data_IF_554603100091
#
_entry.id   IF_554603100091
#
_cell.length_a   1.000
_cell.length_b   1.000
_cell.length_c   1.000
_cell.angle_alpha   90.00
_cell.angle_beta   90.00
_cell.angle_gamma   90.00
#
_symmetry.space_group_name_H-M   'P 1'
#
loop_
_entity.id
_entity.type
_entity.pdbx_description
1 polymer ?
#
# COMPACT_ATOMS: atom_id res chain seq x y z
N UNK A 1 2.90 4.56 -71.34
CA UNK A 1 4.34 4.60 -70.60
C UNK A 1 3.95 5.99 -69.20
N UNK A 2 3.66 5.51 -68.40
CA UNK A 2 3.51 6.11 -66.91
C UNK A 2 3.48 5.35 -65.75
N UNK A 3 4.71 5.14 -65.17
CA UNK A 3 4.87 4.41 -64.10
C UNK A 3 3.73 5.30 -62.99
N UNK A 4 3.30 4.65 -61.95
CA UNK A 4 2.55 5.16 -60.76
C UNK A 4 3.87 4.32 -59.51
N UNK A 5 4.42 4.97 -58.77
CA UNK A 5 4.80 4.50 -57.73
C UNK A 5 4.03 4.59 -56.87
N UNK A 6 3.46 3.49 -56.23
CA UNK A 6 2.80 3.62 -54.98
C UNK A 6 3.84 3.60 -53.92
N UNK A 7 3.47 4.64 -52.99
CA UNK A 7 3.90 5.07 -52.02
C UNK A 7 3.27 4.19 -50.70
N UNK A 8 4.16 3.24 -49.98
CA UNK A 8 3.93 2.73 -48.81
C UNK A 8 4.12 3.12 -47.39
N UNK A 9 3.29 3.99 -47.20
CA UNK A 9 3.30 4.89 -45.77
C UNK A 9 2.90 3.73 -44.89
N UNK A 10 4.22 3.65 -44.18
CA UNK A 10 4.77 3.30 -43.12
C UNK A 10 3.89 3.66 -41.89
N UNK A 11 3.12 2.84 -41.60
CA UNK A 11 2.00 3.80 -40.25
C UNK A 11 2.94 2.89 -38.97
N UNK A 12 4.21 3.47 -38.56
CA UNK A 12 4.87 3.19 -37.29
C UNK A 12 3.65 3.52 -36.49
N UNK A 13 3.06 2.99 -35.71
CA UNK A 13 2.60 2.54 -34.32
C UNK A 13 2.88 3.52 -33.50
N UNK A 14 1.90 4.63 -33.17
CA UNK A 14 1.98 5.49 -32.19
C UNK A 14 2.83 4.85 -30.96
N UNK A 15 3.70 5.86 -30.70
CA UNK A 15 4.51 6.02 -28.86
C UNK A 15 3.10 6.23 -28.40
N UNK A 16 2.70 5.32 -27.35
CA UNK A 16 1.97 6.19 -26.42
C UNK A 16 2.92 6.88 -25.39
N UNK A 17 2.51 8.60 -25.15
CA UNK A 17 2.91 9.03 -24.19
C UNK A 17 2.64 8.53 -23.00
N UNK A 18 4.00 7.95 -22.29
CA UNK A 18 3.89 7.57 -21.04
C UNK A 18 3.11 8.28 -19.77
N UNK A 19 2.11 7.60 -19.35
CA UNK A 19 1.41 8.31 -18.04
C UNK A 19 2.51 9.45 -17.49
N UNK A 20 2.33 10.24 -17.03
CA UNK A 20 3.13 11.08 -16.10
C UNK A 20 3.13 10.18 -14.66
N UNK A 21 4.84 10.24 -14.48
CA UNK A 21 4.67 9.74 -12.91
C UNK A 21 5.02 10.62 -12.15
N UNK A 22 4.21 10.58 -11.21
CA UNK A 22 4.24 11.15 -9.91
C UNK A 22 5.08 10.81 -9.12
N UNK A 23 5.72 11.99 -8.42
CA UNK A 23 6.87 11.47 -7.16
C UNK A 23 6.02 12.04 -5.78
N UNK A 24 5.98 11.31 -4.87
CA UNK A 24 5.42 11.55 -3.37
C UNK A 24 6.67 11.40 -2.66
N UNK A 25 7.03 12.55 -1.94
CA UNK A 25 8.14 11.94 -0.39
C UNK A 25 6.64 12.27 0.68
N UNK A 26 7.22 11.21 1.53
CA UNK A 26 5.92 10.51 2.45
C UNK A 26 5.98 11.06 3.52
N UNK A 27 7.63 10.98 3.98
CA UNK A 27 8.06 10.93 5.39
C UNK A 27 7.95 12.36 6.31
N UNK A 28 7.39 13.82 5.79
CA UNK A 28 7.44 14.93 6.17
C UNK A 28 5.77 15.13 6.26
N UNK A 29 4.74 14.59 5.41
CA UNK A 29 3.20 14.27 5.86
C UNK A 29 3.02 13.38 6.95
N UNK A 30 3.42 12.06 6.63
CA UNK A 30 2.76 11.00 7.53
C UNK A 30 2.61 11.45 8.78
N UNK A 31 3.63 11.91 10.17
CA UNK A 31 3.12 12.81 11.28
C UNK A 31 1.68 13.11 11.25
N UNK A 32 1.85 14.31 10.34
CA UNK A 32 0.88 15.39 9.91
C UNK A 32 -0.40 14.59 10.13
N UNK A 33 -0.48 13.92 9.19
CA UNK A 33 -1.49 12.98 8.68
C UNK A 33 -1.60 12.00 9.94
N UNK A 34 -1.26 11.68 10.77
CA UNK A 34 -1.23 10.76 11.66
C UNK A 34 -2.35 11.55 12.91
N UNK A 35 -1.94 13.15 12.90
CA UNK A 35 -2.39 13.78 13.98
C UNK A 35 -4.11 13.83 13.61
N UNK A 36 -4.01 14.47 12.14
CA UNK A 36 -5.18 14.45 11.51
C UNK A 36 -6.51 13.30 11.89
N UNK A 37 -5.99 12.10 11.58
CA UNK A 37 -6.48 10.72 11.33
C UNK A 37 -6.97 10.72 13.39
N UNK A 38 -6.27 11.03 13.90
CA UNK A 38 -6.24 10.99 15.87
C UNK A 38 -7.28 11.81 16.03
N UNK A 39 -7.44 13.17 15.71
CA UNK A 39 -8.29 14.59 15.56
C UNK A 39 -9.85 13.81 15.28
N UNK A 40 -9.94 12.89 13.84
CA UNK A 40 -11.24 13.01 13.60
C UNK A 40 -11.51 11.66 14.44
N UNK A 41 -10.60 11.08 14.69
CA UNK A 41 -11.17 10.16 15.97
C UNK A 41 -11.61 10.54 16.98
N UNK A 42 -10.79 11.20 17.77
CA UNK A 42 -11.32 12.00 18.96
C UNK A 42 -12.55 12.91 18.94
N UNK A 43 -13.30 13.66 17.92
CA UNK A 43 -14.37 13.99 17.11
C UNK A 43 -15.59 13.19 16.90
N UNK A 44 -15.27 11.68 17.24
CA UNK A 44 -16.02 10.72 17.22
C UNK A 44 -16.81 10.74 15.17
N UNK A 45 -15.94 11.12 14.60
CA UNK A 45 -16.35 11.35 13.17
C UNK A 45 -16.09 9.58 12.14
N UNK A 46 -15.17 9.16 12.89
CA UNK A 46 -14.52 8.06 11.82
C UNK A 46 -15.42 6.92 12.54
N UNK A 47 -15.95 6.15 11.54
CA UNK A 47 -16.49 4.70 11.52
C UNK A 47 -15.64 3.90 10.83
N UNK A 48 -16.02 2.30 11.47
CA UNK A 48 -15.33 1.30 10.88
C UNK A 48 -15.71 0.26 11.40
N UNK A 49 -15.81 -1.06 10.50
CA UNK A 49 -16.78 -2.61 10.80
C UNK A 49 -16.34 -3.15 11.45
N UNK A 50 -17.45 -3.56 12.66
CA UNK A 50 -17.25 -4.15 14.42
C UNK A 50 -16.19 -5.44 13.60
N UNK A 51 -17.18 -5.76 12.38
CA UNK A 51 -16.30 -7.16 11.56
C UNK A 51 -14.74 -7.26 11.32
N UNK A 52 -14.69 -6.74 10.22
CA UNK A 52 -13.81 -6.76 9.10
C UNK A 52 -12.75 -5.62 9.41
N UNK A 53 -12.94 -4.67 10.26
CA UNK A 53 -12.45 -3.16 10.84
C UNK A 53 -11.81 -2.10 9.85
N UNK A 54 -12.34 -2.40 8.79
CA UNK A 54 -12.48 -1.49 7.89
C UNK A 54 -13.39 -0.20 7.52
N UNK A 55 -12.75 0.71 7.18
CA UNK A 55 -13.66 2.07 7.54
C UNK A 55 -14.39 2.42 6.53
N UNK A 56 -15.90 2.96 6.86
CA UNK A 56 -16.61 3.03 5.93
C UNK A 56 -16.38 3.74 4.72
N UNK A 57 -17.36 3.81 3.65
CA UNK A 57 -17.52 4.65 2.46
C UNK A 57 -16.93 6.49 2.72
N UNK A 58 -17.93 6.64 4.11
CA UNK A 58 -17.89 8.10 4.47
C UNK A 58 -16.60 8.20 5.47
N UNK A 59 -15.74 7.67 6.33
CA UNK A 59 -14.53 7.44 6.82
C UNK A 59 -13.37 7.78 5.82
N UNK A 60 -13.28 6.68 5.10
CA UNK A 60 -12.71 7.04 3.49
C UNK A 60 -12.41 8.49 3.18
N UNK A 61 -13.75 8.99 3.07
CA UNK A 61 -13.77 10.15 2.12
C UNK A 61 -12.89 11.51 3.55
N UNK A 62 -13.86 11.28 4.44
CA UNK A 62 -13.77 12.32 5.84
C UNK A 62 -11.72 12.28 5.86
N UNK A 63 -11.10 11.09 5.41
CA UNK A 63 -9.45 10.56 6.02
C UNK A 63 -8.97 11.34 4.88
N UNK A 64 -9.77 11.24 3.11
CA UNK A 64 -8.98 11.56 2.02
C UNK A 64 -8.99 13.29 2.22
N UNK A 65 -10.17 13.82 2.60
CA UNK A 65 -9.93 15.63 2.64
C UNK A 65 -9.08 16.23 3.87
N UNK A 66 -8.36 14.95 5.11
CA UNK A 66 -7.91 15.85 6.17
C UNK A 66 -6.34 15.04 5.55
N UNK A 67 -6.09 14.52 4.57
CA UNK A 67 -4.44 14.27 4.13
C UNK A 67 -4.01 15.14 3.77
N UNK A 68 -3.10 15.17 3.88
CA UNK A 68 -2.31 17.30 3.69
C UNK A 68 -1.96 16.95 2.27
N UNK A 69 -2.10 16.15 1.69
CA UNK A 69 -1.35 15.98 0.03
C UNK A 69 -2.27 15.28 -0.52
N UNK A 70 -3.55 15.06 0.26
CA UNK A 70 -4.46 14.08 -0.26
C UNK A 70 -4.42 12.74 -0.83
N UNK A 71 -4.66 12.08 -1.28
CA UNK A 71 -4.82 10.34 -1.58
C UNK A 71 -3.55 10.59 -2.74
N UNK A 72 -3.40 9.49 -3.57
CA UNK A 72 -2.65 9.03 -4.18
C UNK A 72 -3.12 9.13 -5.95
N UNK A 73 -4.79 8.82 -5.76
CA UNK A 73 -5.54 8.57 -6.81
C UNK A 73 -6.65 9.51 -6.54
N UNK A 74 -7.48 10.06 -7.63
CA UNK A 74 -8.70 10.79 -7.55
C UNK A 74 -9.66 9.84 -6.72
N UNK A 75 -10.67 9.79 -6.96
CA UNK A 75 -11.87 9.37 -5.87
C UNK A 75 -12.02 8.03 -6.35
N UNK A 76 -12.43 7.20 -5.56
CA UNK A 76 -12.85 5.59 -5.89
C UNK A 76 -11.62 4.45 -5.29
N UNK A 77 -10.42 4.85 -5.61
CA UNK A 77 -9.45 3.71 -5.94
C UNK A 77 -8.66 4.53 -4.29
N UNK A 78 -8.72 4.47 -3.35
CA UNK A 78 -8.09 5.30 -1.64
C UNK A 78 -7.24 4.18 -1.37
N UNK A 79 -5.80 4.95 -1.07
CA UNK A 79 -5.02 3.96 -0.52
C UNK A 79 -4.60 4.68 0.87
N UNK A 80 -4.07 5.78 1.30
CA UNK A 80 -3.74 6.19 2.60
C UNK A 80 -4.79 6.34 3.40
N UNK A 81 -6.04 7.11 2.72
CA UNK A 81 -7.35 7.13 3.21
C UNK A 81 -8.18 6.12 3.87
N UNK A 82 -7.56 4.71 2.91
CA UNK A 82 -8.40 3.23 3.86
C UNK A 82 -7.79 3.11 4.90
N UNK A 83 -6.09 3.04 4.69
CA UNK A 83 -4.98 2.68 5.63
C UNK A 83 -4.94 3.01 6.91
N UNK A 84 -5.00 4.10 6.87
CA UNK A 84 -4.95 5.08 7.77
C UNK A 84 -6.45 4.71 9.43
N UNK A 85 -7.32 4.56 9.45
CA UNK A 85 -8.02 4.16 9.78
C UNK A 85 -7.71 2.96 10.38
N UNK A 86 -7.35 1.71 9.89
CA UNK A 86 -7.08 0.59 10.02
C UNK A 86 -5.14 0.43 10.73
N UNK A 87 -4.72 0.73 10.45
CA UNK A 87 -3.55 1.56 10.95
C UNK A 87 -3.16 1.95 12.52
N UNK A 88 -4.45 2.81 12.74
CA UNK A 88 -4.40 3.52 13.95
C UNK A 88 -5.30 2.57 14.91
N UNK A 89 -6.02 1.91 14.91
CA UNK A 89 -6.62 0.58 15.24
C UNK A 89 -5.50 -0.29 15.35
N UNK A 90 -5.17 -0.96 14.63
CA UNK A 90 -3.91 -2.02 15.06
C UNK A 90 -2.82 -1.81 15.63
N UNK A 91 -2.32 -0.09 15.96
CA UNK A 91 -1.51 0.59 16.39
C UNK A 91 -1.94 0.80 18.16
N UNK A 92 -3.24 0.85 18.35
CA UNK A 92 -3.82 0.66 19.46
C UNK A 92 -3.82 1.99 19.85
N UNK A 93 -3.75 3.14 18.65
CA UNK A 93 -4.12 4.41 19.37
C UNK A 93 -5.62 4.66 19.05
N UNK A 94 -6.36 3.89 18.35
CA UNK A 94 -7.66 4.21 18.65
C UNK A 94 -8.79 2.59 18.27
N UNK A 95 -9.62 2.36 18.92
CA UNK A 95 -10.25 1.55 19.30
C UNK A 95 -11.93 1.48 19.36
N UNK A 96 -12.79 0.31 18.36
CA UNK A 96 -14.05 0.35 18.58
C UNK A 96 -14.45 0.10 19.56
N UNK A 97 -15.91 1.37 19.34
CA UNK A 97 -16.68 1.13 20.24
C UNK A 97 -18.30 1.31 19.48
N UNK A 98 -18.37 0.31 19.36
CA UNK A 98 -19.97 -0.35 18.39
C UNK A 98 -19.11 -0.21 17.03
N UNK A 99 -19.38 0.70 16.02
CA UNK A 99 -18.61 0.76 14.74
C UNK A 99 -17.67 2.40 15.04
N UNK A 100 -17.67 3.39 15.86
CA UNK A 100 -17.53 4.56 16.09
C UNK A 100 -15.76 3.98 16.44
N UNK A 101 -14.73 4.63 15.77
CA UNK A 101 -13.36 5.29 16.65
C UNK A 101 -13.12 5.61 17.60
N UNK A 102 -12.96 4.94 19.06
CA UNK A 102 -12.70 6.18 19.85
C UNK A 102 -11.13 6.34 20.08
N UNK A 103 -10.51 7.46 21.01
CA UNK A 103 -9.03 7.59 20.98
C UNK A 103 -9.03 6.46 22.24
N UNK A 104 -7.90 5.68 22.11
CA UNK A 104 -7.36 4.99 23.34
C UNK A 104 -6.56 5.97 24.70
N UNK A 105 -5.85 5.83 25.54
CA UNK A 105 -5.24 6.82 26.66
C UNK A 105 -3.76 6.85 26.04
N UNK A 106 -3.10 5.54 24.80
CA UNK A 106 -2.14 5.78 24.00
C UNK A 106 -2.15 7.09 23.03
N UNK A 107 -3.43 6.94 22.00
CA UNK A 107 -3.85 6.99 20.96
C UNK A 107 -4.10 9.16 21.72
N UNK A 108 -4.48 9.33 22.65
CA UNK A 108 -4.53 11.03 23.47
C UNK A 108 -3.18 11.46 23.56
N UNK A 109 -2.27 9.83 24.05
CA UNK A 109 -0.75 10.72 24.45
C UNK A 109 -0.41 11.36 23.41
N UNK A 110 -0.45 10.23 22.23
CA UNK A 110 0.40 10.36 20.79
C UNK A 110 -0.41 11.92 20.19
N UNK A 111 -1.30 12.15 20.39
CA UNK A 111 -2.31 13.32 19.75
C UNK A 111 -1.70 14.57 20.47
N UNK A 112 -1.53 14.69 21.79
CA UNK A 112 -0.84 15.80 22.75
C UNK A 112 0.52 16.18 22.67
N UNK A 113 1.42 14.73 21.94
CA UNK A 113 3.04 15.15 21.88
C UNK A 113 2.83 14.51 20.83
N UNK A 114 2.77 14.74 19.36
CA UNK A 114 3.42 13.71 18.01
C UNK A 114 4.59 13.49 18.04
N UNK A 115 4.94 12.53 17.31
CA UNK A 115 6.65 12.05 17.04
C UNK A 115 6.89 11.17 16.11
N UNK A 116 7.99 11.05 15.93
CA UNK A 116 8.54 9.75 14.75
C UNK A 116 7.91 8.47 15.54
N UNK A 117 8.51 8.16 16.66
CA UNK A 117 8.39 7.32 17.13
C UNK A 117 7.03 6.62 18.04
N UNK A 118 6.28 7.65 17.63
CA UNK A 118 4.76 6.83 17.39
C UNK A 118 4.81 6.39 16.22
N UNK A 119 5.15 6.33 15.01
CA UNK A 119 5.59 5.94 13.66
C UNK A 119 5.88 4.49 13.72
N UNK A 120 6.89 4.96 14.01
CA UNK A 120 7.62 3.72 14.56
C UNK A 120 7.51 2.09 14.88
N UNK A 121 6.39 3.15 16.56
CA UNK A 121 5.81 1.59 17.34
C UNK A 121 4.47 1.13 16.56
N UNK A 122 3.99 2.39 15.22
CA UNK A 122 2.78 1.70 15.13
C UNK A 122 3.51 1.24 13.37
N UNK A 123 4.24 0.85 12.94
CA UNK A 123 5.12 0.34 12.03
C UNK A 123 5.35 -1.06 12.82
N UNK A 124 6.21 -1.42 13.96
CA UNK A 124 6.41 -2.48 14.45
C UNK A 124 5.05 -3.13 15.22
N UNK A 125 3.97 -2.55 15.90
CA UNK A 125 2.77 -3.06 15.96
C UNK A 125 1.91 -3.85 14.82
N UNK A 126 2.19 -3.49 13.50
CA UNK A 126 1.47 -3.25 12.25
C UNK A 126 1.76 -4.86 11.73
N UNK A 127 3.30 -4.48 11.59
CA UNK A 127 4.39 -6.27 11.48
C UNK A 127 3.42 -7.68 11.81
N UNK A 128 3.08 -7.16 13.45
CA UNK A 128 3.13 -8.30 14.17
C UNK A 128 1.69 -8.43 14.18
N UNK A 129 0.60 -7.53 14.03
CA UNK A 129 -0.93 -7.68 13.81
C UNK A 129 -1.27 -8.98 13.14
N UNK A 130 -2.29 -9.24 13.50
CA UNK A 130 -3.23 -11.14 12.65
C UNK A 130 -4.54 -10.23 12.08
N UNK A 131 -5.39 -8.97 12.70
CA UNK A 131 -6.35 -8.25 12.64
C UNK A 131 -6.83 -7.58 11.50
N UNK A 132 -5.75 -8.28 10.27
CA UNK A 132 -6.11 -7.64 9.11
C UNK A 132 -5.37 -8.22 7.99
N UNK A 133 -5.92 -8.64 6.46
CA UNK A 133 -4.87 -9.40 5.72
C UNK A 133 -4.80 -9.04 4.55
N UNK A 134 -3.69 -8.03 4.00
CA UNK A 134 -3.54 -7.23 2.70
C UNK A 134 -3.87 -7.60 1.65
N UNK A 135 -3.76 -8.83 1.50
CA UNK A 135 -4.39 -10.03 0.21
C UNK A 135 -5.89 -9.65 -0.04
N UNK A 136 -6.86 -9.20 0.78
CA UNK A 136 -7.86 -8.61 0.90
C UNK A 136 -8.48 -7.41 -0.07
N UNK A 137 -7.30 -6.58 -0.17
CA UNK A 137 -7.53 -5.60 -1.20
C UNK A 137 -6.84 -5.55 -2.62
N UNK A 138 -6.28 -7.00 -2.78
CA UNK A 138 -6.52 -7.25 -4.16
C UNK A 138 -7.67 -7.76 -4.81
N UNK A 139 -8.09 -6.64 -5.19
CA UNK A 139 -9.41 -6.90 -5.42
C UNK A 139 -9.74 -8.01 -6.64
N UNK A 140 -9.27 -8.76 -7.52
CA UNK A 140 -9.24 -9.30 -8.88
C UNK A 140 -8.89 -10.52 -8.47
N UNK A 141 -8.27 -10.90 -7.48
CA UNK A 141 -7.77 -12.68 -6.60
C UNK A 141 -9.10 -12.88 -5.84
N UNK A 142 -9.65 -13.83 -6.51
CA UNK A 142 -10.78 -14.37 -5.46
C UNK A 142 -10.48 -15.55 -4.51
N UNK A 143 -10.97 -16.69 -4.01
CA UNK A 143 -10.77 -17.48 -3.27
C UNK A 143 -9.78 -17.41 -1.97
N UNK A 144 -9.95 -16.24 -1.85
CA UNK A 144 -9.10 -15.76 -0.51
C UNK A 144 -9.33 -16.24 0.99
N UNK A 145 -10.48 -16.70 1.22
CA UNK A 145 -11.58 -16.54 2.32
C UNK A 145 -11.16 -18.03 3.06
N UNK A 146 -9.97 -18.87 2.39
CA UNK A 146 -10.02 -20.43 2.92
C UNK A 146 -8.69 -20.07 3.78
N UNK A 147 -8.32 -19.26 4.86
CA UNK A 147 -7.12 -19.07 5.73
C UNK A 147 -6.45 -20.01 6.27
N UNK A 148 -6.57 -21.58 5.65
CA UNK A 148 -5.34 -21.92 6.09
C UNK A 148 -4.66 -22.77 4.99
N UNK A 149 -5.29 -22.00 3.62
CA UNK A 149 -4.13 -22.23 3.00
C UNK A 149 -3.12 -20.69 2.67
N UNK A 150 -3.20 -19.67 3.54
CA UNK A 150 -2.77 -18.98 3.61
C UNK A 150 -1.67 -18.87 4.15
N UNK A 151 -0.25 -18.07 4.62
CA UNK A 151 0.72 -17.65 5.11
C UNK A 151 0.06 -16.66 6.19
N UNK A 152 0.20 -16.85 7.12
CA UNK A 152 0.10 -15.60 8.42
C UNK A 152 0.28 -14.33 7.83
N UNK A 153 -0.21 -13.24 7.78
CA UNK A 153 0.11 -11.73 7.10
C UNK A 153 1.06 -11.38 8.01
N UNK A 154 1.85 -11.66 9.26
CA UNK A 154 2.54 -10.62 10.02
C UNK A 154 4.20 -11.61 9.86
N UNK A 155 4.17 -12.75 9.08
CA UNK A 155 5.51 -13.48 8.21
C UNK A 155 5.56 -12.72 7.06
N UNK A 156 4.51 -12.55 6.25
CA UNK A 156 4.84 -11.75 5.04
C UNK A 156 5.12 -10.13 5.05
N UNK A 157 4.40 -9.61 5.90
CA UNK A 157 4.63 -8.39 6.38
C UNK A 157 6.79 -8.27 6.72
N UNK A 158 6.67 -9.36 7.53
CA UNK A 158 8.31 -9.26 8.08
C UNK A 158 9.36 -9.53 6.91
N UNK A 159 8.52 -10.72 5.84
CA UNK A 159 9.38 -10.78 4.48
C UNK A 159 9.54 -9.57 3.67
N UNK A 160 8.55 -8.89 3.30
CA UNK A 160 8.80 -7.40 2.55
C UNK A 160 9.40 -6.48 3.46
N UNK A 161 9.40 -6.28 4.79
CA UNK A 161 10.12 -5.10 5.57
C UNK A 161 11.48 -5.86 5.94
N UNK A 162 11.96 -6.79 5.48
CA UNK A 162 13.28 -7.49 5.03
C UNK A 162 14.24 -7.10 3.72
N UNK A 163 13.20 -7.01 2.81
CA UNK A 163 13.69 -6.63 1.95
C UNK A 163 13.72 -5.18 1.28
N UNK A 164 12.84 -4.38 2.12
CA UNK A 164 13.27 -2.88 2.38
C UNK A 164 14.21 -2.67 2.96
N UNK A 165 14.67 -3.17 3.88
CA UNK A 165 15.87 -3.30 4.52
C UNK A 165 17.26 -3.18 3.98
N UNK A 166 17.65 -4.06 2.99
CA UNK A 166 18.34 -4.61 2.03
C UNK A 166 18.88 -3.01 0.97
N UNK A 167 17.38 -2.24 0.69
CA UNK A 167 17.73 -1.07 0.22
C UNK A 167 18.49 -0.24 0.32
N UNK A 168 19.78 0.48 -0.49
CA UNK A 168 20.27 1.70 -0.09
C UNK A 168 19.45 2.70 0.48
N UNK A 169 19.54 3.41 1.60
CA UNK A 169 18.88 4.29 1.87
C UNK A 169 18.81 5.77 0.88
N UNK A 170 18.19 6.42 0.64
CA UNK A 170 17.90 7.45 -0.57
C UNK A 170 17.95 7.27 -2.24
N UNK A 171 18.30 6.01 -2.52
CA UNK A 171 18.77 5.99 -3.22
C UNK A 171 16.91 5.40 -4.14
N UNK A 172 16.35 5.75 -4.98
CA UNK A 172 15.64 4.95 -5.75
C UNK A 172 15.86 3.62 -6.26
N UNK A 173 14.44 2.80 -6.20
CA UNK A 173 14.74 1.49 -6.65
C UNK A 173 13.62 1.17 -7.43
N UNK A 174 13.49 0.51 -8.64
CA UNK A 174 12.11 0.68 -9.46
C UNK A 174 11.52 -0.72 -8.58
N UNK A 175 10.62 -0.40 -8.55
CA UNK A 175 9.30 -1.62 -8.25
C UNK A 175 9.86 -2.80 -8.60
N UNK A 176 9.82 -3.49 -10.10
CA UNK A 176 10.24 -4.74 -10.54
C UNK A 176 11.43 -4.82 -9.84
N UNK A 177 12.69 -4.36 -9.75
CA UNK A 177 14.04 -4.48 -9.29
C UNK A 177 13.41 -5.30 -7.73
N UNK A 178 12.70 -4.17 -7.21
CA UNK A 178 13.01 -4.67 -5.09
C UNK A 178 11.46 -6.20 -5.66
N UNK A 179 10.52 -6.19 -6.54
CA UNK A 179 10.09 -7.74 -6.67
C UNK A 179 10.75 -8.48 -6.92
N UNK A 180 11.98 -8.38 -7.38
CA UNK A 180 13.25 -9.19 -8.29
C UNK A 180 13.71 -9.88 -6.26
N UNK A 181 14.09 -8.76 -5.53
CA UNK A 181 14.69 -8.99 -4.69
C UNK A 181 13.90 -10.04 -4.01
N UNK A 182 12.43 -9.43 -3.52
CA UNK A 182 11.49 -10.26 -2.33
C UNK A 182 11.55 -11.67 -3.18
N UNK A 183 11.59 -11.91 -4.66
CA UNK A 183 11.18 -13.15 -5.02
C UNK A 183 12.69 -14.39 -4.49
N UNK A 184 13.76 -13.85 -4.42
CA UNK A 184 15.21 -14.21 -4.18
C UNK A 184 15.76 -14.73 -2.98
N UNK A 185 15.04 -13.47 -1.79
CA UNK A 185 15.54 -13.47 -0.74
C UNK A 185 15.29 -14.71 0.23
N UNK A 186 16.02 -14.74 1.52
CA UNK A 186 15.86 -16.05 2.09
C UNK A 186 15.48 -15.31 3.83
N UNK A 187 14.23 -15.46 4.58
CA UNK A 187 13.23 -16.81 3.91
C UNK A 187 12.35 -16.08 2.68
N UNK A 188 11.89 -16.60 2.28
CA UNK A 188 11.07 -16.16 0.76
C UNK A 188 9.99 -15.28 1.05
N UNK A 189 9.51 -14.84 0.39
CA UNK A 189 7.76 -13.94 0.61
C UNK A 189 6.88 -15.07 0.00
N UNK A 190 6.22 -15.38 1.36
CA UNK A 190 5.36 -16.70 0.46
C UNK A 190 3.51 -15.95 0.97
N UNK A 191 3.13 -16.10 0.13
CA UNK A 191 1.48 -16.11 0.24
C UNK A 191 0.67 -17.38 0.82
N UNK A 192 0.66 -17.90 -0.34
CA UNK A 192 0.43 -19.10 -0.96
C UNK A 192 0.71 -20.14 -0.33
N UNK A 193 0.56 -21.33 0.51
CA UNK A 193 1.52 -22.04 1.47
C UNK A 193 2.06 -23.46 0.46
N UNK A 194 1.55 -23.37 -0.53
CA UNK A 194 1.46 -24.39 -1.37
C UNK A 194 0.70 -24.22 -3.25
N UNK A 195 1.14 -25.36 -4.04
CA UNK A 195 0.38 -25.50 -5.27
C UNK A 195 -1.57 -25.73 -5.35
N UNK A 196 -1.21 -26.62 -4.25
CA UNK A 196 -2.81 -26.71 -4.00
C UNK A 196 -3.42 -25.55 -3.07
N UNK A 197 -2.68 -24.28 -2.76
CA UNK A 197 -3.15 -23.13 -2.30
C UNK A 197 -3.71 -22.15 -3.60
N UNK A 198 -2.92 -22.08 -4.64
CA UNK A 198 -2.86 -21.71 -5.92
C UNK A 198 -3.94 -21.59 -6.45
N UNK A 199 -4.45 -23.27 -6.58
CA UNK A 199 -5.94 -23.62 -7.11
C UNK A 199 -6.86 -23.08 -6.80
N UNK A 200 -6.94 -22.85 -5.50
CA UNK A 200 -7.71 -21.60 -4.57
C UNK A 200 -8.55 -20.73 -5.35
N UNK A 201 -7.08 -20.31 -5.32
CA UNK A 201 -7.18 -17.95 -5.86
C UNK A 201 -6.89 -18.48 -7.55
N UNK A 202 -8.21 -17.70 -7.83
CA UNK A 202 -8.40 -17.33 -9.22
C UNK A 202 -8.91 -15.64 -10.01
N UNK A 203 -8.62 -15.57 -11.09
CA UNK A 203 -9.12 -14.17 -11.11
C UNK A 203 -10.68 -13.64 -11.57
N UNK A 204 -11.60 -14.94 -11.92
CA UNK A 204 -12.79 -14.74 -12.36
C UNK A 204 -13.35 -15.45 -11.60
N UNK A 205 -13.69 -17.31 -12.00
CA UNK A 205 -14.45 -17.80 -11.34
C UNK A 205 -13.69 -19.49 -10.82
N UNK A 206 -13.96 -20.19 -9.91
CA UNK A 206 -13.24 -21.31 -9.53
C UNK A 206 -12.92 -22.21 -10.26
N UNK A 207 -13.77 -22.28 -11.51
CA UNK A 207 -13.45 -23.50 -12.45
C UNK A 207 -12.65 -23.09 -14.14
N UNK A 208 -12.34 -21.24 -14.14
CA UNK A 208 -11.96 -20.99 -15.24
C UNK A 208 -10.62 -19.79 -14.16
N UNK A 209 -9.84 -19.54 -14.59
CA UNK A 209 -8.97 -18.52 -14.05
C UNK A 209 -8.25 -18.73 -12.54
N UNK A 210 -7.95 -20.20 -12.42
CA UNK A 210 -7.20 -20.60 -11.12
C UNK A 210 -5.53 -19.98 -11.61
N UNK A 211 -5.49 -19.74 -10.60
CA UNK A 211 -3.60 -19.64 -10.03
C UNK A 211 -2.65 -20.53 -10.27
N UNK A 212 -3.31 -21.75 -10.14
CA UNK A 212 -2.55 -23.24 -10.05
C UNK A 212 -2.41 -23.44 -11.17
N UNK A 213 -2.73 -22.72 -12.32
CA UNK A 213 -2.18 -23.02 -13.70
C UNK A 213 -0.75 -21.45 -14.26
N UNK A 214 -0.81 -20.72 -13.09
CA UNK A 214 0.19 -19.76 -13.72
C UNK A 214 1.48 -19.89 -13.62
N UNK A 215 1.59 -20.96 -13.39
CA UNK A 215 3.51 -21.69 -13.16
C UNK A 215 4.53 -20.33 -12.73
N UNK A 216 5.22 -19.94 -13.35
CA UNK A 216 6.14 -18.94 -12.90
C UNK A 216 5.34 -17.40 -12.47
N UNK A 217 4.12 -16.96 -13.11
CA UNK A 217 3.99 -16.09 -13.21
C UNK A 217 2.65 -15.88 -11.96
N UNK A 218 2.57 -17.07 -11.10
CA UNK A 218 1.93 -16.91 -10.15
C UNK A 218 2.87 -16.16 -8.92
N UNK A 219 3.70 -16.25 -8.89
CA UNK A 219 4.63 -15.14 -8.08
C UNK A 219 3.89 -13.61 -8.15
N UNK A 220 4.44 -13.20 -9.17
CA UNK A 220 4.14 -11.82 -9.68
C UNK A 220 2.69 -11.36 -9.19
N UNK A 221 1.16 -12.19 -9.19
CA UNK A 221 0.38 -12.24 -9.35
C UNK A 221 0.05 -12.15 -7.60
N UNK A 222 0.31 -12.89 -7.16
CA UNK A 222 0.27 -13.13 -5.69
C UNK A 222 1.01 -12.19 -4.94
N UNK A 223 2.30 -12.87 -4.86
CA UNK A 223 2.94 -12.27 -3.74
C UNK A 223 3.55 -11.17 -3.92
N UNK A 224 3.58 -10.73 -5.89
CA UNK A 224 3.85 -9.44 -6.16
C UNK A 224 3.10 -8.47 -5.68
N UNK A 225 1.97 -8.58 -6.16
CA UNK A 225 0.63 -7.76 -5.96
C UNK A 225 1.01 -7.83 -4.42
N UNK A 226 0.62 -8.57 -3.37
CA UNK A 226 0.87 -8.82 -2.00
C UNK A 226 1.72 -7.62 -1.59
N UNK A 227 2.99 -7.66 -2.42
CA UNK A 227 4.21 -6.80 -1.95
C UNK A 227 3.91 -5.14 -2.01
N UNK A 228 3.37 -5.02 -3.21
CA UNK A 228 2.89 -3.69 -4.08
C UNK A 228 2.06 -3.03 -2.85
N UNK A 229 1.04 -3.94 -2.82
CA UNK A 229 0.48 -3.50 -1.59
C UNK A 229 1.03 -2.83 -0.29
N UNK A 230 1.56 -3.86 0.51
CA UNK A 230 2.33 -3.32 1.63
C UNK A 230 3.39 -2.27 1.15
N UNK A 231 4.06 -2.41 0.49
CA UNK A 231 4.71 -1.11 -0.33
C UNK A 231 3.89 0.14 -0.14
N UNK A 232 2.97 0.13 -1.22
CA UNK A 232 2.08 1.46 -1.26
C UNK A 232 1.17 1.66 -0.27
N UNK A 233 0.29 1.31 0.20
CA UNK A 233 -0.51 1.32 0.94
C UNK A 233 -0.25 1.39 2.10
N UNK A 234 1.02 0.88 2.77
CA UNK A 234 1.31 0.85 4.37
C UNK A 234 2.68 1.23 4.47
N UNK A 235 3.30 1.17 4.19
CA UNK A 235 4.94 1.58 4.29
C UNK A 235 5.22 2.88 3.51
N UNK A 236 4.31 3.34 2.90
CA UNK A 236 4.34 4.55 1.75
C UNK A 236 3.37 5.83 2.95
N UNK A 237 2.18 5.04 3.49
CA UNK A 237 1.38 5.66 4.08
C UNK A 237 1.82 6.44 5.79
N UNK A 238 2.84 5.00 6.40
CA UNK A 238 3.34 5.25 7.49
C UNK A 238 4.64 6.29 7.14
N UNK A 239 5.22 6.63 5.98
CA UNK A 239 6.07 7.05 5.70
C UNK A 239 7.55 7.35 5.71
N UNK A 240 7.78 5.65 5.33
CA UNK A 240 8.79 5.06 5.67
C UNK A 240 9.80 4.95 3.70
N UNK A 241 8.68 5.15 3.14
CA UNK A 241 9.32 5.01 1.43
C UNK A 241 9.03 6.49 0.89
N UNK A 242 9.34 7.36 0.04
CA UNK A 242 8.92 7.76 -1.14
C UNK A 242 8.34 6.86 -2.18
N UNK A 243 7.34 7.17 -3.16
CA UNK A 243 6.88 6.79 -4.29
C UNK A 243 7.36 7.34 -5.37
N UNK A 244 7.50 6.87 -6.48
CA UNK A 244 7.08 7.06 -7.90
C UNK A 244 6.01 6.37 -8.32
N UNK A 245 5.05 6.73 -8.68
CA UNK A 245 3.85 6.59 -9.14
C UNK A 245 3.09 6.49 -10.78
N UNK A 246 2.52 6.00 -11.35
CA UNK A 246 1.17 6.60 -12.58
C UNK A 246 0.25 5.74 -12.75
N UNK A 247 -0.81 6.38 -13.38
CA UNK A 247 -2.21 5.23 -13.18
C UNK A 247 -1.89 3.80 -13.26
N UNK A 248 -2.84 2.90 -12.59
CA UNK A 248 -2.31 1.29 -12.23
C UNK A 248 -3.21 1.02 -13.54
N UNK A 249 -3.79 1.31 -14.19
CA UNK A 249 -4.69 0.55 -15.67
C UNK A 249 -3.34 0.40 -16.68
N UNK A 250 -2.83 -0.24 -17.27
CA UNK A 250 -1.96 -0.77 -18.24
C UNK A 250 -0.52 -0.74 -17.70
N UNK A 251 -0.12 -0.13 -16.11
CA UNK A 251 0.83 0.10 -16.25
C UNK A 251 1.69 -1.38 -15.59
N UNK A 252 0.90 -2.68 -15.48
CA UNK A 252 1.66 -3.84 -15.53
C UNK A 252 0.64 -4.66 -16.70
N UNK A 253 1.41 -5.47 -17.19
CA UNK A 253 1.32 -6.55 -18.41
C UNK A 253 1.16 -8.31 -17.85
N UNK A 254 1.92 -7.66 -17.33
CA UNK A 254 2.59 -9.37 -16.70
C UNK A 254 0.90 -10.44 -16.45
N UNK A 255 0.11 -10.16 -16.05
CA UNK A 255 -1.30 -10.87 -16.08
C UNK A 255 -2.26 -11.56 -17.44
N UNK A 256 -1.61 -10.79 -18.45
CA UNK A 256 -2.62 -11.02 -19.98
C UNK A 256 -2.43 -12.05 -20.69
N UNK A 257 -1.23 -13.26 -19.99
CA UNK A 257 -1.02 -14.60 -20.50
C UNK A 257 -1.85 -15.52 -19.68
N UNK A 258 -2.87 -15.01 -18.86
CA UNK A 258 -3.57 -16.15 -17.69
C UNK A 258 -5.09 -15.52 -18.41
N UNK A 259 -5.42 -16.76 -18.35
CA UNK A 259 -7.35 -17.22 -18.41
C UNK A 259 -7.69 -16.02 -17.59
N UNK A 260 -8.58 -15.24 -18.15
CA UNK A 260 -9.36 -13.86 -17.51
C UNK A 260 -8.49 -12.66 -17.18
N UNK A 261 -7.17 -12.53 -17.68
CA UNK A 261 -6.44 -11.21 -17.40
C UNK A 261 -6.56 -10.12 -18.31
N UNK A 262 -7.23 -10.78 -19.03
CA UNK A 262 -7.43 -9.27 -20.67
C UNK A 262 -9.12 -8.85 -19.89
N UNK A 263 -9.64 -9.10 -19.39
CA UNK A 263 -10.69 -8.47 -18.54
C UNK A 263 -10.49 -7.22 -17.76
N UNK A 264 -9.30 -7.14 -16.98
CA UNK A 264 -9.03 -6.34 -16.46
C UNK A 264 -7.73 -5.15 -16.67
N UNK A 265 -8.13 -4.42 -16.84
CA UNK A 265 -7.34 -3.55 -16.89
C UNK A 265 -6.15 -2.99 -16.56
N UNK A 266 -5.90 -3.62 -14.77
CA UNK A 266 -5.02 -3.69 -13.79
C UNK A 266 -5.59 -4.61 -12.70
N UNK A 267 -5.00 -5.46 -11.71
CA UNK A 267 -5.08 -6.11 -11.00
C UNK A 267 -5.56 -5.70 -10.13
N UNK A 268 -4.82 -4.55 -9.25
CA UNK A 268 -4.75 -3.94 -8.25
C UNK A 268 -4.55 -2.44 -8.53
N UNK A 269 -5.01 -1.74 -7.22
CA UNK A 269 -4.82 -0.23 -7.77
C UNK A 269 -3.13 0.45 -7.32
N UNK A 270 -2.46 -0.43 -6.89
CA UNK A 270 -1.22 -0.71 -6.20
C UNK A 270 -0.25 -1.18 -8.00
N UNK A 271 -0.77 -1.10 -8.72
CA UNK A 271 -0.27 -2.11 -10.35
C UNK A 271 0.82 -0.87 -10.68
N UNK A 272 0.41 1.10 -10.34
CA UNK A 272 1.10 1.57 -10.66
C UNK A 272 2.41 2.46 -10.02
N UNK A 273 2.70 1.50 -9.01
CA UNK A 273 3.82 1.49 -8.48
C UNK A 273 5.24 1.45 -9.41
N UNK A 274 5.61 2.76 -9.79
CA UNK A 274 6.67 2.49 -10.43
C UNK A 274 8.17 2.27 -9.71
N UNK A 275 8.46 3.00 -8.42
CA UNK A 275 9.86 3.02 -8.03
C UNK A 275 9.85 3.23 -6.08
N UNK A 276 10.50 2.81 -5.60
CA UNK A 276 10.72 3.41 -3.81
C UNK A 276 11.72 3.82 -3.53
N UNK A 277 11.93 4.56 -2.82
CA UNK A 277 13.23 4.86 -1.83
C UNK A 277 12.79 5.09 -0.57
N UNK A 278 13.61 4.25 0.17
CA UNK A 278 13.62 4.74 1.79
C UNK A 278 14.09 6.05 1.93
N UNK A 279 13.67 6.58 2.66
CA UNK A 279 13.94 7.88 3.22
C UNK A 279 14.57 7.72 4.55
N UNK A 280 15.05 9.26 4.87
CA UNK A 280 15.43 9.12 6.48
C UNK A 280 14.65 8.83 7.39
N UNK A 281 13.23 8.86 7.89
CA UNK A 281 12.23 8.07 8.47
C UNK A 281 11.90 6.60 8.42
N UNK A 282 12.30 6.26 7.31
CA UNK A 282 12.11 4.08 6.89
C UNK A 282 13.56 3.93 7.08
N UNK A 283 14.61 4.24 7.06
CA UNK A 283 16.13 4.15 7.03
C UNK A 283 16.19 4.30 8.74
N UNK A 284 15.74 5.07 9.45
CA UNK A 284 15.59 5.18 11.24
C UNK A 284 14.92 4.18 11.73
N UNK A 285 13.55 3.67 11.23
CA UNK A 285 12.40 2.89 11.78
C UNK A 285 12.95 1.57 11.12
N UNK A 286 13.67 1.21 10.23
CA UNK A 286 14.18 -0.39 9.62
C UNK A 286 15.33 -0.81 10.18
N UNK A 287 16.07 0.28 10.48
CA UNK A 287 17.63 -0.03 10.82
C UNK A 287 18.25 0.53 12.48
N UNK A 288 17.94 1.34 12.83
CA UNK A 288 18.32 2.31 13.60
C UNK A 288 17.14 3.14 14.55
N UNK A 289 16.17 2.49 15.22
CA UNK A 289 14.86 3.34 15.81
C UNK A 289 15.13 4.13 17.10
N UNK A 290 16.22 4.05 17.40
CA UNK A 290 17.24 4.75 18.31
C UNK A 290 17.26 6.01 17.79
N UNK A 291 17.76 6.44 16.61
CA UNK A 291 17.81 7.26 15.95
C UNK A 291 16.26 8.61 15.80
N UNK A 292 15.27 7.94 16.21
CA UNK A 292 14.33 8.52 15.59
C UNK A 292 13.82 9.77 16.38
N UNK A 293 14.11 9.90 17.24
CA UNK A 293 13.76 11.52 18.49
C UNK A 293 14.84 12.30 17.42
N UNK A 294 15.72 12.30 17.17
CA UNK A 294 16.98 13.13 16.79
C UNK A 294 16.83 13.28 15.05
N UNK A 295 15.69 12.73 14.64
CA UNK A 295 15.74 13.28 12.75
C UNK A 295 15.10 14.93 12.80
N UNK A 296 15.35 15.20 11.81
CA UNK A 296 15.63 17.04 11.90
C UNK A 296 14.20 16.86 11.09
N UNK A 297 12.93 16.03 10.93
CA UNK A 297 11.58 16.35 10.10
C UNK A 297 11.07 16.88 10.76
N UNK A 298 9.96 17.82 10.07
CA UNK A 298 9.08 18.69 10.74
C UNK A 298 7.98 17.87 11.62
N UNK A 299 8.11 18.60 12.99
CA UNK A 299 6.85 18.19 13.68
C UNK A 299 5.66 18.85 13.39
N UNK A 300 4.22 18.21 13.55
CA UNK A 300 2.77 19.23 13.52
C UNK A 300 2.87 19.92 14.65
N UNK A 301 2.75 21.66 14.12
CA UNK A 301 2.75 22.30 15.64
C UNK A 301 0.90 22.26 15.65
N UNK A 302 0.53 21.86 16.84
CA UNK A 302 -1.27 21.91 17.14
C UNK A 302 -1.53 23.21 16.29
N UNK A 303 -2.65 23.37 15.64
CA UNK A 303 -3.09 24.64 15.39
C UNK A 303 -3.89 25.00 16.86
N UNK A 304 -3.05 26.01 17.10
CA UNK A 304 -3.52 27.39 17.67
C UNK A 304 -5.06 28.05 17.09
N UNK A 305 -6.64 27.46 17.17
CA UNK A 305 -7.24 28.17 16.94
C UNK A 305 -6.87 29.50 16.41
N UNK A 306 -6.85 30.02 15.18
CA UNK A 306 -6.50 31.78 15.11
C UNK A 306 -8.07 31.78 14.87
N UNK A 307 -8.39 32.38 16.31
CA UNK A 307 -9.52 33.32 16.25
C UNK A 307 -9.37 34.46 14.96
N UNK A 308 -9.76 34.47 13.99
CA UNK A 308 -9.59 36.08 13.44
C UNK A 308 -11.21 36.62 13.64
N UNK A 309 -10.36 37.69 14.45
CA UNK A 309 -11.32 38.89 14.90
C UNK A 309 -11.44 39.81 13.23
#
# INVERSE_FOLDING_TARGET
MAEGTASVTDERAGYSDADPVAVRCTAPDALSNLVAVLELAADGQLRCSAVTRRPSATTTRLVEDALVAGDYYDAGEPIAAFAWPLLVQIGGLAQLAGAQLELTARGRRVLAGPSYEALGALWARWLKSVSFDELTRIEAIKGQRKTATLTAPGKRRAAVAAGLATLEPGAWTAADELLAILAGQQPPLVVARSLMALWRLYLIDSYHGTLGHAGRQAWDIVEGRYALCVLFEYAATIGLIDVAYADPRGARDDFRGLWGGDRYACLSRYDGLVAVRVNELGAAILHDPAALPGLGLPVPRHHESQSYC
#
